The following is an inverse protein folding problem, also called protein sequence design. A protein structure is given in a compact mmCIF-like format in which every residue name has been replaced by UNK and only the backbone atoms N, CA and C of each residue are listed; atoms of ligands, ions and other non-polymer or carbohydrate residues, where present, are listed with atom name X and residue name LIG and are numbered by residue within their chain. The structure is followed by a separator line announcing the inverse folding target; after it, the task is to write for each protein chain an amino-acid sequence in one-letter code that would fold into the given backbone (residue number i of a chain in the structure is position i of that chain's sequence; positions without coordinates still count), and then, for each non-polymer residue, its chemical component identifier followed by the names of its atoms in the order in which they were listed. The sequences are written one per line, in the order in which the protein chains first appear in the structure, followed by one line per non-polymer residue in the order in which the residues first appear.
data_IF_200666628215
#
_entry.id   IF_200666628215
#
_cell.length_a   1.000
_cell.length_b   1.000
_cell.length_c   1.000
_cell.angle_alpha   90.00
_cell.angle_beta   90.00
_cell.angle_gamma   90.00
#
_symmetry.space_group_name_H-M   'P 1'
#
loop_
_entity.id
_entity.type
_entity.pdbx_description
1 polymer ?
#
# COMPACT_ATOMS: atom_id res chain seq x y z
N UNK A 1 -10.22 10.59 -42.71
CA UNK A 1 -9.56 11.96 -41.30
C UNK A 1 -10.21 10.98 -39.97
N UNK A 2 -8.64 10.46 -39.81
CA UNK A 2 -9.09 9.87 -38.01
C UNK A 2 -8.48 11.26 -37.24
N UNK A 3 -9.40 11.18 -36.12
CA UNK A 3 -9.07 12.42 -35.20
C UNK A 3 -7.95 12.54 -34.71
N UNK A 4 -7.45 13.82 -34.59
CA UNK A 4 -5.64 14.34 -34.32
C UNK A 4 -5.85 14.33 -32.59
N UNK A 5 -6.84 14.01 -31.84
CA UNK A 5 -6.64 14.46 -30.39
C UNK A 5 -6.43 13.27 -29.69
N UNK A 6 -5.97 12.01 -29.86
CA UNK A 6 -5.42 10.98 -28.92
C UNK A 6 -4.30 10.89 -29.18
N UNK A 7 -3.70 10.87 -30.27
CA UNK A 7 -2.29 10.72 -31.00
C UNK A 7 -1.18 11.19 -29.56
N UNK A 8 -1.31 12.70 -29.41
CA UNK A 8 -0.55 13.03 -28.84
C UNK A 8 -0.45 12.85 -27.34
N UNK A 9 -1.30 12.60 -26.41
CA UNK A 9 -1.11 12.11 -25.33
C UNK A 9 -0.42 10.91 -25.27
N UNK A 10 -0.74 9.69 -26.33
CA UNK A 10 0.10 8.38 -26.08
C UNK A 10 1.60 8.47 -25.89
N UNK A 11 2.11 9.41 -26.75
CA UNK A 11 3.22 10.00 -27.51
C UNK A 11 4.24 10.30 -25.97
N UNK A 12 3.23 11.41 -24.74
CA UNK A 12 3.96 11.34 -23.87
C UNK A 12 4.18 10.76 -23.01
N UNK A 13 3.11 9.69 -22.40
CA UNK A 13 3.22 8.78 -21.75
C UNK A 13 4.60 7.54 -22.04
N UNK A 14 4.72 7.62 -23.06
CA UNK A 14 5.61 6.59 -23.91
C UNK A 14 6.82 6.95 -23.08
N UNK A 15 7.11 8.52 -23.80
CA UNK A 15 8.38 9.26 -23.58
C UNK A 15 8.03 9.00 -21.94
N UNK A 16 7.20 9.47 -21.35
CA UNK A 16 7.40 9.05 -19.49
C UNK A 16 8.22 8.17 -19.00
N UNK A 17 7.88 6.92 -19.41
CA UNK A 17 8.12 5.94 -19.27
C UNK A 17 9.52 5.48 -20.20
N UNK A 18 9.68 5.59 -21.64
CA UNK A 18 11.20 5.62 -21.96
C UNK A 18 12.91 6.17 -20.93
N UNK A 19 11.99 7.78 -20.24
CA UNK A 19 12.67 8.65 -19.67
C UNK A 19 12.88 7.95 -18.39
N UNK A 20 11.95 7.07 -17.85
CA UNK A 20 12.08 6.60 -16.72
C UNK A 20 12.09 7.62 -15.23
N UNK A 21 10.68 8.85 -16.03
CA UNK A 21 10.93 9.57 -14.77
C UNK A 21 9.29 9.34 -13.81
N UNK A 22 8.72 8.39 -14.39
CA UNK A 22 7.66 7.54 -13.48
C UNK A 22 8.19 6.70 -12.51
N UNK A 23 7.43 6.43 -11.29
CA UNK A 23 7.73 5.12 -10.29
C UNK A 23 6.58 4.96 -10.05
N UNK A 24 6.38 3.72 -11.09
CA UNK A 24 5.26 2.90 -10.77
C UNK A 24 4.59 2.41 -9.01
N UNK A 25 3.93 2.35 -8.88
CA UNK A 25 3.27 1.68 -7.81
C UNK A 25 1.79 0.73 -7.72
N UNK A 26 2.61 -0.74 -7.85
CA UNK A 26 1.26 -1.46 -7.99
C UNK A 26 0.96 -2.15 -6.88
N UNK A 27 -0.18 -1.46 -6.08
CA UNK A 27 -0.98 -1.97 -4.87
C UNK A 27 -1.63 -3.31 -5.35
N UNK A 28 -1.97 -4.33 -3.96
CA UNK A 28 -2.45 -5.16 -3.80
C UNK A 28 -2.24 -6.23 -4.55
N UNK A 29 -1.00 -6.64 -5.03
CA UNK A 29 -0.57 -7.81 -5.76
C UNK A 29 -1.30 -9.50 -5.56
N UNK A 30 -1.80 -9.17 -3.93
CA UNK A 30 -2.64 -10.44 -3.50
C UNK A 30 -3.69 -10.67 -4.00
N UNK A 31 -4.29 -9.47 -4.18
CA UNK A 31 -5.79 -9.78 -4.64
C UNK A 31 -5.88 -10.42 -6.10
N UNK A 32 -5.62 -10.87 -6.26
CA UNK A 32 -5.19 -11.66 -7.62
C UNK A 32 -5.77 -13.31 -7.47
N UNK A 33 -5.98 -13.75 -6.39
CA UNK A 33 -5.86 -14.98 -6.06
C UNK A 33 -4.62 -15.70 -6.34
N UNK A 34 -4.01 -16.78 -6.27
CA UNK A 34 -2.84 -17.65 -6.39
C UNK A 34 -2.14 -17.94 -7.96
N UNK A 35 -3.42 -18.65 -8.92
CA UNK A 35 -2.95 -18.24 -10.32
C UNK A 35 -2.16 -17.37 -10.89
N UNK A 36 -3.71 -16.28 -10.39
CA UNK A 36 -3.08 -14.97 -11.58
C UNK A 36 -2.10 -14.01 -10.71
N UNK A 37 -1.50 -14.20 -9.51
CA UNK A 37 -0.50 -13.86 -8.39
C UNK A 37 0.61 -14.25 -9.20
N UNK A 38 0.92 -15.52 -9.50
CA UNK A 38 1.77 -16.17 -9.61
C UNK A 38 2.25 -15.85 -11.54
N UNK A 39 1.32 -15.83 -12.16
CA UNK A 39 1.30 -15.01 -13.71
C UNK A 39 1.74 -13.45 -13.55
N UNK A 40 1.11 -13.12 -12.48
CA UNK A 40 1.56 -11.32 -12.56
C UNK A 40 2.85 -10.89 -12.01
N UNK A 41 3.45 -12.14 -11.23
CA UNK A 41 4.63 -11.81 -10.76
C UNK A 41 5.82 -11.96 -11.48
N UNK A 42 5.60 -12.87 -12.33
CA UNK A 42 6.06 -13.23 -13.49
C UNK A 42 6.42 -12.00 -14.81
N UNK A 43 5.11 -11.81 -15.01
CA UNK A 43 5.03 -10.15 -15.85
C UNK A 43 5.37 -8.85 -15.47
N UNK A 44 5.34 -8.63 -14.05
CA UNK A 44 6.14 -7.97 -13.13
C UNK A 44 8.07 -7.99 -13.20
N UNK A 45 8.09 -8.93 -13.07
CA UNK A 45 9.69 -9.85 -13.39
C UNK A 45 10.33 -8.90 -14.19
N UNK A 46 9.43 -9.30 -15.77
CA UNK A 46 9.88 -8.79 -17.22
C UNK A 46 9.93 -7.68 -17.30
N UNK A 47 8.50 -6.74 -16.96
CA UNK A 47 8.52 -5.76 -16.65
C UNK A 47 10.36 -4.86 -15.57
N UNK A 48 10.30 -5.29 -15.29
CA UNK A 48 11.36 -5.15 -13.74
C UNK A 48 12.80 -4.89 -14.48
N UNK A 49 12.89 -6.08 -15.31
CA UNK A 49 14.00 -5.57 -16.14
C UNK A 49 14.72 -5.02 -16.95
N UNK A 50 14.04 -4.09 -17.89
CA UNK A 50 13.82 -2.70 -18.56
C UNK A 50 13.65 -1.08 -17.77
N UNK A 51 12.49 -1.81 -16.55
CA UNK A 51 12.58 -0.49 -15.58
C UNK A 51 12.23 -0.64 -14.36
N UNK A 52 13.34 -1.33 -13.48
CA UNK A 52 13.78 -1.29 -12.08
C UNK A 52 13.29 -0.15 -10.84
N UNK A 53 12.89 0.60 -11.19
CA UNK A 53 12.19 1.68 -10.68
C UNK A 53 10.71 1.41 -10.31
N UNK A 54 10.08 0.62 -9.63
CA UNK A 54 9.16 0.25 -9.22
C UNK A 54 8.88 0.02 -7.83
N UNK A 55 7.23 0.03 -7.36
CA UNK A 55 7.57 -0.51 -6.36
C UNK A 55 5.84 -1.66 -6.25
N UNK A 56 5.97 -2.53 -5.61
CA UNK A 56 4.67 -3.44 -5.69
C UNK A 56 4.65 -3.64 -4.00
N UNK A 57 3.35 -3.62 -3.86
CA UNK A 57 3.14 -4.03 -2.58
C UNK A 57 1.76 -4.88 -2.54
N UNK A 58 2.38 -5.94 -1.23
CA UNK A 58 1.21 -7.43 -1.06
C UNK A 58 1.18 -7.38 0.12
N UNK A 59 0.70 -8.53 0.81
CA UNK A 59 0.46 -9.11 1.70
C UNK A 59 1.38 -10.47 2.01
N UNK A 60 2.22 -10.55 2.83
CA UNK A 60 3.37 -11.37 2.98
C UNK A 60 2.52 -12.68 2.90
N UNK A 61 1.18 -13.20 3.44
CA UNK A 61 1.13 -14.59 3.79
C UNK A 61 0.58 -15.18 2.24
N UNK A 62 0.44 -14.50 1.57
CA UNK A 62 -0.42 -14.68 0.27
C UNK A 62 0.80 -14.97 -0.48
N UNK A 63 1.88 -13.71 -0.93
CA UNK A 63 2.82 -13.68 -1.20
C UNK A 63 3.82 -14.89 -0.81
N UNK A 64 3.93 -15.55 -0.10
CA UNK A 64 4.64 -16.62 0.28
C UNK A 64 4.06 -17.96 0.07
N UNK A 65 2.94 -18.13 0.10
CA UNK A 65 1.82 -19.09 -0.91
C UNK A 65 2.13 -19.27 -2.18
N UNK A 66 2.28 -18.27 -2.91
CA UNK A 66 2.31 -18.30 -4.65
C UNK A 66 3.45 -18.45 -4.79
N UNK A 67 4.87 -18.89 -3.90
CA UNK A 67 6.23 -18.82 -4.11
C UNK A 67 6.77 -19.09 -5.56
N UNK A 68 6.38 -17.52 -5.63
CA UNK A 68 7.25 -16.46 -6.36
C UNK A 68 8.16 -16.13 -5.54
N UNK A 69 9.17 -15.56 -7.02
CA UNK A 69 10.12 -14.35 -6.28
C UNK A 69 10.16 -12.99 -7.05
N UNK A 70 10.07 -11.90 -6.57
CA UNK A 70 9.80 -10.65 -7.63
C UNK A 70 11.46 -10.45 -7.72
N UNK A 71 12.44 -10.83 -8.37
CA UNK A 71 13.82 -11.11 -8.68
C UNK A 71 14.36 -9.80 -9.12
N UNK A 72 13.55 -9.27 -10.08
CA UNK A 72 14.47 -8.01 -10.41
C UNK A 72 14.19 -6.87 -9.89
N UNK A 73 13.49 -6.64 -8.51
CA UNK A 73 13.45 -5.15 -7.76
C UNK A 73 14.91 -5.39 -6.86
N UNK A 74 14.81 -4.10 -6.39
CA UNK A 74 16.58 -3.61 -5.60
C UNK A 74 16.16 -4.36 -4.38
N UNK A 75 14.86 -4.59 -3.62
CA UNK A 75 15.04 -5.09 -1.93
C UNK A 75 13.57 -4.82 -2.23
N UNK A 76 13.06 -6.02 -0.78
CA UNK A 76 12.14 -5.82 -0.65
C UNK A 76 11.95 -4.91 1.41
N UNK A 77 10.76 -4.74 1.75
CA UNK A 77 10.58 -4.56 2.80
C UNK A 77 9.56 -4.45 3.23
N UNK A 78 9.32 -5.28 4.57
CA UNK A 78 8.24 -5.80 5.71
C UNK A 78 7.83 -4.94 6.19
N UNK A 79 6.48 -3.84 5.89
CA UNK A 79 5.98 -3.27 6.99
C UNK A 79 5.78 -3.99 8.08
N UNK A 80 5.92 -3.85 9.39
CA UNK A 80 5.41 -4.01 10.63
C UNK A 80 4.48 -3.17 11.38
N UNK A 81 3.00 -3.90 11.41
CA UNK A 81 2.15 -3.26 12.52
C UNK A 81 2.69 -2.94 13.79
N UNK A 82 2.74 -1.41 14.11
CA UNK A 82 2.43 -1.16 15.24
C UNK A 82 1.52 -0.54 15.58
N UNK A 83 1.13 -0.86 16.73
CA UNK A 83 0.18 -0.71 17.75
C UNK A 83 -0.26 0.74 18.14
N UNK A 84 -0.16 1.62 17.31
CA UNK A 84 0.00 3.06 17.57
C UNK A 84 -1.81 3.87 17.34
N UNK A 85 -2.52 2.73 18.06
CA UNK A 85 -3.76 3.56 17.90
C UNK A 85 -4.04 4.36 18.63
N UNK A 86 -3.55 4.99 19.86
CA UNK A 86 -3.79 6.14 20.79
C UNK A 86 -2.81 7.34 20.07
N UNK A 87 -1.45 7.15 19.70
CA UNK A 87 -0.81 8.46 19.00
C UNK A 87 -1.65 8.64 17.64
N UNK A 88 -1.68 7.76 16.91
CA UNK A 88 -2.97 7.90 15.71
C UNK A 88 -4.06 8.92 15.91
N UNK A 89 -5.03 8.51 17.05
CA UNK A 89 -6.00 9.13 17.47
C UNK A 89 -5.71 10.67 18.15
N UNK A 90 -4.76 10.90 18.84
CA UNK A 90 -4.35 11.91 19.21
C UNK A 90 -3.54 13.02 17.93
N UNK A 91 -3.26 12.49 17.04
CA UNK A 91 -2.48 13.41 15.95
C UNK A 91 -3.89 13.53 14.77
N UNK A 92 -4.88 12.44 14.56
CA UNK A 92 -5.80 12.96 14.01
C UNK A 92 -7.22 14.40 14.99
N UNK A 93 -6.74 14.70 16.14
CA UNK A 93 -7.36 16.20 16.48
C UNK A 93 -9.13 15.69 15.92
N UNK A 94 -9.92 14.59 16.09
CA UNK A 94 -10.99 14.98 15.15
C UNK A 94 -11.99 15.81 16.26
N UNK A 95 -12.62 16.46 15.53
CA UNK A 95 -13.66 17.80 16.16
C UNK A 95 -14.63 17.29 17.23
N UNK A 96 -15.19 15.86 16.59
CA UNK A 96 -15.97 15.54 17.56
C UNK A 96 -15.37 14.59 18.80
N UNK A 97 -14.39 14.53 19.24
CA UNK A 97 -13.88 13.63 19.93
C UNK A 97 -13.76 14.50 21.38
N UNK A 98 -14.55 15.02 22.67
CA UNK A 98 -14.47 15.60 23.35
C UNK A 98 -13.91 15.28 24.56
N UNK A 99 -12.70 15.35 24.84
CA UNK A 99 -12.31 14.58 25.85
C UNK A 99 -12.76 14.55 27.20
N UNK A 100 -13.95 13.53 27.51
CA UNK A 100 -14.20 12.91 28.56
C UNK A 100 -13.18 12.64 29.98
N UNK A 101 -12.75 13.75 30.25
CA UNK A 101 -12.04 13.40 31.70
C UNK A 101 -12.99 12.51 32.20
N UNK A 102 -12.81 11.34 32.68
CA UNK A 102 -13.35 10.82 33.73
C UNK A 102 -12.63 11.70 34.99
N UNK A 103 -13.74 12.84 36.44
CA UNK A 103 -13.17 12.61 36.94
C UNK A 103 -12.80 11.43 38.04
N UNK A 104 -11.53 10.59 38.50
CA UNK A 104 -11.86 10.35 39.58
C UNK A 104 -12.18 10.66 40.78
N UNK A 105 -13.19 10.42 40.94
CA UNK A 105 -14.29 10.21 42.38
C UNK A 105 -13.57 9.44 43.53
N UNK A 106 -12.97 10.66 43.93
CA UNK A 106 -12.37 10.06 45.57
C UNK A 106 -13.55 8.91 46.30
N UNK A 107 -12.52 7.94 47.04
CA UNK A 107 -13.53 6.72 47.60
C UNK A 107 -14.67 6.90 48.33
N UNK A 108 -16.28 6.90 48.19
CA UNK A 108 -17.32 7.41 48.39
C UNK A 108 -17.61 5.49 49.20
N UNK A 109 -17.49 5.27 50.02
CA UNK A 109 -17.99 3.99 51.32
C UNK A 109 -19.05 3.62 50.47
N UNK A 110 -19.21 2.07 50.12
CA UNK A 110 -20.58 1.34 50.27
C UNK A 110 -20.72 0.99 51.65
N UNK A 111 -21.94 1.47 51.92
CA UNK A 111 -23.07 1.14 53.36
C UNK A 111 -23.73 0.03 52.43
N UNK A 112 -23.61 -1.02 52.77
CA UNK A 112 -25.12 -2.29 53.06
C UNK A 112 -25.98 -2.26 53.84
N UNK A 113 -27.08 -2.25 53.36
CA UNK A 113 -28.81 -2.36 53.66
C UNK A 113 -29.19 -3.41 52.88
#
# INVERSE_FOLDING_TARGET
MRTLAGVAKVQVYETWLDRQVLLPLLDGLDELGLVRQKQCTEQINQFAASYPQLVVCCRVKEFRLAGVKLSNLRGAVQLQQRNQVELLIEQLQPSWLTRITKPCSTATTWRAA
#
